data_IF_642161389904
#
_entry.id   IF_642161389904
#
_cell.length_a   1.000
_cell.length_b   1.000
_cell.length_c   1.000
_cell.angle_alpha   90.00
_cell.angle_beta   90.00
_cell.angle_gamma   90.00
#
_symmetry.space_group_name_H-M   'P 1'
#
loop_
_entity.id
_entity.type
_entity.pdbx_description
1 polymer ?
#
# COMPACT_ATOMS: atom_id res chain seq x y z
N UNK A 1 -5.77 -28.17 -18.87
CA UNK A 1 -5.07 -27.60 -17.47
C UNK A 1 -4.19 -26.36 -17.75
N UNK A 2 -3.71 -25.69 -18.41
CA UNK A 2 -3.26 -24.08 -18.40
C UNK A 2 -4.83 -23.30 -18.96
N UNK A 3 -5.28 -23.29 -19.70
CA UNK A 3 -6.49 -22.66 -19.97
C UNK A 3 -7.63 -22.63 -18.28
N UNK A 4 -7.63 -23.57 -17.87
CA UNK A 4 -8.42 -24.24 -16.57
C UNK A 4 -7.63 -22.90 -15.95
N UNK A 5 -6.90 -22.54 -15.39
CA UNK A 5 -6.33 -22.09 -14.30
C UNK A 5 -6.05 -20.36 -14.69
N UNK A 6 -6.14 -20.17 -15.87
CA UNK A 6 -6.77 -18.85 -16.35
C UNK A 6 -7.75 -18.63 -15.97
N UNK A 7 -9.20 -19.07 -16.25
CA UNK A 7 -10.64 -18.82 -15.96
C UNK A 7 -10.54 -18.75 -14.35
N UNK A 8 -9.82 -19.54 -13.62
CA UNK A 8 -9.80 -19.49 -11.99
C UNK A 8 -9.20 -18.36 -11.73
N UNK A 9 -8.22 -18.04 -11.93
CA UNK A 9 -7.35 -16.64 -11.77
C UNK A 9 -8.24 -15.16 -12.24
N UNK A 10 -8.96 -15.48 -12.92
CA UNK A 10 -9.63 -14.13 -13.50
C UNK A 10 -11.20 -14.26 -12.31
N UNK A 11 -11.45 -15.36 -11.93
CA UNK A 11 -13.07 -15.39 -11.37
C UNK A 11 -12.16 -15.10 -10.00
N UNK A 12 -10.87 -15.58 -9.36
CA UNK A 12 -10.36 -15.02 -7.99
C UNK A 12 -9.93 -13.34 -7.95
N UNK A 13 -9.63 -13.09 -9.09
CA UNK A 13 -9.63 -10.95 -8.90
C UNK A 13 -10.99 -10.64 -8.71
N UNK A 14 -11.97 -10.80 -10.06
CA UNK A 14 -13.49 -10.01 -10.06
C UNK A 14 -13.98 -10.57 -8.20
N UNK A 15 -13.81 -11.78 -7.88
CA UNK A 15 -14.13 -12.09 -6.38
C UNK A 15 -13.60 -11.04 -5.59
N UNK A 16 -12.34 -11.15 -5.58
CA UNK A 16 -11.75 -9.81 -4.80
C UNK A 16 -12.17 -8.45 -4.85
N UNK A 17 -12.05 -7.83 -5.78
CA UNK A 17 -12.42 -6.90 -6.54
C UNK A 17 -13.87 -6.57 -5.96
N UNK A 18 -14.77 -7.32 -6.26
CA UNK A 18 -16.03 -7.01 -5.62
C UNK A 18 -16.46 -7.24 -4.04
N UNK A 19 -15.84 -8.47 -3.30
CA UNK A 19 -15.90 -8.57 -1.89
C UNK A 19 -15.06 -7.22 -1.28
N UNK A 20 -14.27 -6.73 -2.02
CA UNK A 20 -13.62 -5.22 -1.56
C UNK A 20 -14.87 -3.80 -1.92
N UNK A 21 -15.11 -4.27 -2.96
CA UNK A 21 -16.23 -2.61 -3.14
C UNK A 21 -17.32 -3.14 -1.89
N UNK A 22 -17.76 -4.38 -1.61
CA UNK A 22 -18.59 -4.05 -0.62
C UNK A 22 -18.34 -3.81 0.76
N UNK A 23 -17.40 -4.44 0.49
CA UNK A 23 -16.66 -3.87 2.13
C UNK A 23 -16.15 -2.40 2.65
N UNK A 24 -16.04 -1.59 0.98
CA UNK A 24 -16.11 -0.14 1.21
C UNK A 24 -17.07 0.19 0.77
N UNK A 25 -18.17 0.07 0.50
CA UNK A 25 -19.40 0.66 0.10
C UNK A 25 -20.46 0.40 1.39
N UNK A 26 -20.38 -0.81 2.21
CA UNK A 26 -21.01 -1.45 3.49
C UNK A 26 -20.41 -0.46 4.45
N UNK A 27 -19.45 0.46 4.56
CA UNK A 27 -18.35 0.87 5.81
C UNK A 27 -17.85 -0.47 6.42
N UNK A 28 -17.66 -1.74 6.34
CA UNK A 28 -17.42 -2.43 7.19
C UNK A 28 -15.72 -2.54 7.71
N UNK A 29 -15.78 -1.96 9.06
CA UNK A 29 -14.41 -1.64 9.91
C UNK A 29 -13.39 -2.83 9.76
N UNK A 30 -12.50 -2.70 10.01
CA UNK A 30 -11.27 -3.16 9.49
C UNK A 30 -10.94 -3.97 8.07
N UNK A 31 -12.25 -4.66 7.22
CA UNK A 31 -12.45 -5.12 5.84
C UNK A 31 -11.79 -4.38 5.20
N UNK A 32 -12.52 -2.79 5.14
CA UNK A 32 -12.58 -2.11 4.31
C UNK A 32 -10.79 -1.52 3.93
N UNK A 33 -10.46 -0.67 5.15
CA UNK A 33 -8.99 -0.55 5.46
C UNK A 33 -8.54 -1.50 4.72
N UNK A 34 -8.22 -3.27 4.94
CA UNK A 34 -7.46 -4.19 4.50
C UNK A 34 -7.63 -4.29 2.75
N UNK A 35 -8.89 -4.60 2.86
CA UNK A 35 -9.11 -5.06 1.02
C UNK A 35 -9.52 -3.81 0.55
N UNK A 36 -9.06 -2.19 0.70
CA UNK A 36 -8.99 -1.51 0.12
C UNK A 36 -7.62 -0.86 0.04
N UNK A 37 -7.05 -1.08 0.98
CA UNK A 37 -5.30 -0.94 0.61
C UNK A 37 -4.61 -1.90 -0.22
N UNK A 38 -4.58 -2.92 -0.15
CA UNK A 38 -4.11 -4.49 -1.48
C UNK A 38 -5.28 -3.85 -2.62
N UNK A 39 -6.48 -3.18 -2.68
CA UNK A 39 -7.11 -3.14 -3.85
C UNK A 39 -6.61 -1.56 -4.51
N UNK A 40 -5.97 -0.69 -3.74
CA UNK A 40 -5.29 0.05 -4.46
C UNK A 40 -3.80 0.27 -4.11
N UNK A 41 -2.91 -0.12 -3.53
CA UNK A 41 -1.89 -0.48 -3.17
C UNK A 41 -1.21 -1.42 -4.42
N UNK A 42 -1.97 -2.92 -4.52
CA UNK A 42 -1.44 -4.07 -4.99
C UNK A 42 -1.72 -4.43 -6.39
N UNK A 43 -3.03 -4.95 -6.16
CA UNK A 43 -3.62 -5.08 -7.80
C UNK A 43 -3.70 -4.60 -8.48
N UNK A 44 -4.05 -3.32 -9.57
CA UNK A 44 -3.60 -2.63 -10.54
C UNK A 44 -1.90 -2.98 -10.85
N UNK A 45 -1.16 -2.96 -10.39
CA UNK A 45 0.20 -2.95 -10.57
C UNK A 45 0.71 -3.97 -10.78
N UNK A 46 -0.16 -5.34 -9.89
CA UNK A 46 0.55 -6.99 -10.15
C UNK A 46 -0.20 -7.30 -11.31
N UNK A 47 -1.11 -6.57 -11.93
CA UNK A 47 -1.83 -7.08 -13.30
C UNK A 47 -0.98 -6.19 -14.35
N UNK A 48 -0.46 -5.40 -14.01
CA UNK A 48 0.41 -4.46 -14.95
C UNK A 48 1.82 -5.65 -14.80
N UNK A 49 2.34 -5.85 -13.84
CA UNK A 49 3.61 -6.45 -14.40
C UNK A 49 3.56 -7.92 -14.86
N UNK A 50 2.13 -8.09 -14.54
CA UNK A 50 1.89 -9.60 -15.73
C UNK A 50 1.77 -9.50 -17.29
N UNK A 51 1.71 -8.40 -17.71
CA UNK A 51 1.39 -7.94 -19.23
C UNK A 51 2.61 -7.45 -19.39
N UNK A 52 3.58 -6.64 -18.83
CA UNK A 52 4.92 -5.93 -19.28
C UNK A 52 6.29 -6.73 -18.98
N UNK A 53 6.40 -7.43 -17.80
CA UNK A 53 7.19 -7.95 -16.80
C UNK A 53 7.62 -9.11 -17.24
N UNK A 54 8.63 -9.89 -17.71
CA UNK A 54 9.07 -11.10 -17.98
C UNK A 54 9.04 -12.10 -16.80
N UNK A 55 8.46 -13.19 -16.87
CA UNK A 55 8.18 -14.50 -15.58
C UNK A 55 8.92 -14.57 -14.70
N UNK A 56 10.16 -14.70 -15.14
CA UNK A 56 11.74 -14.71 -15.02
C UNK A 56 12.05 -13.75 -13.39
N UNK A 57 11.66 -12.76 -13.26
CA UNK A 57 11.36 -11.28 -12.27
C UNK A 57 11.57 -12.71 -10.55
N UNK A 58 12.28 -12.33 -9.66
CA UNK A 58 12.17 -12.50 -8.10
C UNK A 58 10.64 -12.12 -7.42
N UNK A 59 10.34 -12.79 -6.75
CA UNK A 59 8.75 -12.76 -6.34
C UNK A 59 9.16 -11.13 -5.53
N UNK A 60 10.09 -10.71 -4.51
CA UNK A 60 10.70 -9.44 -3.91
C UNK A 60 10.27 -8.46 -5.05
N UNK A 61 10.70 -8.76 -5.76
CA UNK A 61 11.01 -7.24 -7.49
C UNK A 61 9.54 -7.49 -7.34
N UNK A 62 8.69 -8.58 -7.50
CA UNK A 62 7.46 -7.68 -8.64
C UNK A 62 6.36 -7.43 -7.34
N UNK A 63 6.66 -8.11 -6.26
CA UNK A 63 6.17 -7.02 -4.91
C UNK A 63 6.66 -5.88 -5.06
N UNK A 64 7.83 -5.07 -5.33
CA UNK A 64 8.24 -3.79 -5.39
C UNK A 64 7.80 -3.00 -6.51
N UNK A 65 7.78 -3.86 -7.18
CA UNK A 65 7.35 -2.84 -8.87
C UNK A 65 5.70 -2.92 -8.63
N UNK A 66 4.81 -3.81 -8.23
CA UNK A 66 3.73 -4.18 -7.70
C UNK A 66 3.32 -2.59 -7.43
N UNK A 67 3.69 -2.69 -6.38
CA UNK A 67 3.49 -1.15 -5.06
C UNK A 67 3.61 -0.06 -6.17
N UNK A 68 4.98 -0.03 -6.70
CA UNK A 68 5.29 1.49 -7.44
C UNK A 68 4.52 1.68 -8.69
N UNK A 69 4.19 1.07 -9.42
CA UNK A 69 3.07 1.12 -10.40
C UNK A 69 1.98 1.17 -9.88
N UNK A 70 1.06 0.63 -9.12
CA UNK A 70 -0.03 0.74 -8.65
C UNK A 70 -0.10 2.33 -8.27
N UNK A 71 0.62 2.89 -7.58
CA UNK A 71 1.05 4.44 -6.84
C UNK A 71 0.75 5.19 -7.90
N UNK A 72 1.28 4.85 -9.10
CA UNK A 72 2.07 5.84 -10.44
C UNK A 72 0.62 5.60 -11.28
N UNK A 73 -0.39 4.36 -11.01
CA UNK A 73 -1.61 4.43 -12.06
C UNK A 73 -2.75 5.36 -10.85
N UNK A 74 -2.47 4.95 -9.53
CA UNK A 74 -3.75 5.75 -8.58
C UNK A 74 -3.66 7.39 -8.64
N UNK A 75 -2.41 8.24 -8.95
CA UNK A 75 -2.16 9.29 -9.18
C UNK A 75 -2.73 9.51 -10.47
N UNK A 76 -2.27 8.94 -11.63
CA UNK A 76 -3.05 9.17 -12.64
C UNK A 76 -4.06 9.00 -12.99
N UNK A 77 -4.49 8.31 -12.41
CA UNK A 77 -6.16 8.15 -12.36
C UNK A 77 -6.99 9.25 -11.97
N UNK A 78 -6.77 9.46 -10.67
CA UNK A 78 -6.75 10.51 -9.90
C UNK A 78 -6.82 12.04 -10.70
N UNK A 79 -5.69 12.37 -11.30
CA UNK A 79 -5.68 13.26 -12.20
C UNK A 79 -6.66 13.38 -13.17
N UNK A 80 -6.97 11.95 -14.15
CA UNK A 80 -7.98 12.28 -14.94
C UNK A 80 -9.09 12.56 -14.52
N UNK A 81 -10.05 11.24 -13.63
CA UNK A 81 -11.31 11.58 -13.01
C UNK A 81 -11.57 13.22 -12.54
N UNK A 82 -10.43 13.91 -12.21
CA UNK A 82 -10.81 15.05 -11.31
C UNK A 82 -10.63 16.07 -12.45
N UNK A 83 -10.10 15.86 -13.52
CA UNK A 83 -9.55 16.92 -14.83
C UNK A 83 -11.39 16.87 -15.98
N UNK A 84 -11.38 15.18 -16.26
CA UNK A 84 -12.76 14.98 -16.89
C UNK A 84 -13.81 14.68 -15.99
N UNK A 85 -14.36 14.68 -14.78
CA UNK A 85 -15.80 14.28 -14.01
C UNK A 85 -16.42 15.77 -14.05
N UNK A 86 -15.90 16.74 -13.73
CA UNK A 86 -16.61 17.36 -13.89
C UNK A 86 -17.59 18.14 -15.34
N UNK A 87 -16.31 17.61 -16.62
CA UNK A 87 -17.00 17.98 -17.98
C UNK A 87 -18.09 16.95 -18.51
N UNK A 88 -18.32 15.62 -17.32
CA UNK A 88 -19.17 14.41 -17.67
C UNK A 88 -20.41 14.87 -16.34
N UNK A 89 -20.56 15.86 -16.22
CA UNK A 89 -21.73 16.23 -15.02
C UNK A 89 -21.43 15.77 -13.21
N UNK A 90 -19.97 14.92 -13.19
CA UNK A 90 -19.54 14.86 -11.87
C UNK A 90 -19.17 15.96 -11.05
N UNK A 91 -20.19 16.49 -10.17
CA UNK A 91 -19.58 17.81 -9.39
C UNK A 91 -18.46 17.15 -7.87
N UNK A 92 -18.33 15.75 -7.97
CA UNK A 92 -17.83 15.45 -6.76
C UNK A 92 -16.66 14.20 -7.33
N UNK A 93 -15.79 14.46 -8.07
CA UNK A 93 -15.37 13.26 -9.07
C UNK A 93 -13.68 12.92 -7.74
N UNK A 94 -13.59 13.00 -6.64
CA UNK A 94 -12.57 12.46 -5.59
C UNK A 94 -13.43 12.00 -4.69
N UNK A 95 -14.80 11.52 -4.69
CA UNK A 95 -15.43 10.92 -3.76
C UNK A 95 -14.98 9.64 -4.22
N UNK A 96 -15.80 8.84 -2.90
CA UNK A 96 -15.74 7.52 -3.02
C UNK A 96 -16.06 6.65 -4.74
N UNK A 97 -17.48 6.92 -5.03
CA UNK A 97 -17.94 6.45 -5.92
C UNK A 97 -17.21 6.39 -7.29
N UNK A 98 -17.14 7.82 -7.42
CA UNK A 98 -16.44 8.26 -8.95
C UNK A 98 -15.22 7.24 -8.82
N UNK A 99 -14.14 7.09 -7.62
CA UNK A 99 -12.95 6.78 -7.33
C UNK A 99 -12.94 5.14 -8.12
N UNK A 100 -13.79 4.32 -7.04
CA UNK A 100 -13.80 2.82 -7.14
C UNK A 100 -14.34 2.49 -8.54
N UNK A 101 -15.30 3.40 -9.19
CA UNK A 101 -15.70 3.29 -10.44
C UNK A 101 -14.39 3.37 -11.47
N UNK A 102 -13.64 4.12 -11.34
CA UNK A 102 -12.20 4.56 -12.64
C UNK A 102 -11.00 3.42 -12.15
N UNK A 103 -11.12 2.88 -10.56
CA UNK A 103 -10.11 1.56 -10.66
C UNK A 103 -11.23 0.69 -10.77
N UNK A 104 -12.09 0.42 -10.87
CA UNK A 104 -12.89 -1.01 -11.13
C UNK A 104 -12.94 -1.22 -12.71
N UNK A 105 -12.91 -0.10 -13.41
CA UNK A 105 -12.54 0.16 -15.21
C UNK A 105 -11.34 -0.27 -15.97
N UNK A 106 -10.40 0.41 -14.89
CA UNK A 106 -8.83 0.14 -14.99
C UNK A 106 -8.26 -1.40 -15.00
N UNK A 107 -8.91 -1.92 -13.61
CA UNK A 107 -8.60 -3.21 -13.42
C UNK A 107 -9.45 -3.88 -14.05
N UNK A 108 -11.04 -4.20 -14.56
CA UNK A 108 -11.13 -4.75 -15.49
C UNK A 108 -10.44 -4.77 -16.94
N UNK A 109 -10.21 -3.39 -17.68
CA UNK A 109 -9.14 -3.38 -18.51
C UNK A 109 -8.26 -4.27 -18.61
N UNK A 110 -7.19 -4.25 -17.57
CA UNK A 110 -6.25 -5.20 -17.34
C UNK A 110 -6.44 -6.43 -17.17
N UNK A 111 -7.64 -6.61 -16.39
CA UNK A 111 -7.68 -8.43 -16.22
C UNK A 111 -7.90 -8.79 -17.91
N UNK A 112 -8.85 -8.13 -18.63
CA UNK A 112 -9.33 -9.14 -19.66
C UNK A 112 -7.40 -8.55 -21.06
N UNK A 113 -6.91 -7.93 -20.57
CA UNK A 113 -5.58 -7.44 -21.84
C UNK A 113 -5.09 -8.75 -20.95
N UNK A 114 -4.39 -9.20 -19.86
CA UNK A 114 -3.67 -10.39 -19.18
C UNK A 114 -4.23 -11.41 -19.77
N UNK A 115 -6.19 -11.60 -19.99
CA UNK A 115 -6.38 -12.96 -20.74
C UNK A 115 -6.11 -13.18 -22.03
N UNK A 116 -5.90 -11.74 -22.76
CA UNK A 116 -5.58 -11.87 -24.14
C UNK A 116 -4.46 -12.17 -24.34
N UNK A 117 -3.46 -11.39 -23.77
CA UNK A 117 -1.98 -11.79 -24.03
C UNK A 117 -0.66 -11.94 -23.13
N UNK A 118 -0.96 -11.99 -21.81
CA UNK A 118 -0.18 -12.02 -20.61
C UNK A 118 -0.66 -13.75 -20.36
N UNK A 119 -1.73 -14.70 -20.06
CA UNK A 119 -1.85 -15.97 -19.67
C UNK A 119 -1.76 -15.46 -18.36
N UNK A 120 -3.13 -15.72 -17.69
CA UNK A 120 -3.19 -15.76 -16.08
C UNK A 120 -2.81 -17.00 -15.60
N UNK A 121 -1.52 -17.58 -15.30
CA UNK A 121 -0.99 -18.23 -14.45
C UNK A 121 -0.33 -17.25 -13.11
N UNK A 122 -1.42 -17.28 -12.10
CA UNK A 122 -1.06 -17.36 -10.75
C UNK A 122 -0.92 -18.29 -10.16
N UNK A 123 0.06 -19.43 -10.12
CA UNK A 123 0.36 -20.28 -9.22
C UNK A 123 0.97 -19.32 -7.63
N UNK A 124 -0.77 -19.28 -6.85
CA UNK A 124 0.02 -18.99 -5.37
C UNK A 124 0.84 -20.58 -4.85
N UNK A 125 0.27 -21.45 -5.04
CA UNK A 125 1.16 -23.11 -4.52
C UNK A 125 2.78 -22.90 -5.08
N UNK A 126 3.10 -22.26 -6.08
CA UNK A 126 4.43 -22.11 -6.70
C UNK A 126 5.11 -20.77 -5.27
N UNK A 127 4.81 -20.27 -4.99
CA UNK A 127 5.26 -19.50 -4.21
C UNK A 127 5.38 -19.80 -2.61
N UNK A 128 4.26 -20.14 -2.33
CA UNK A 128 4.33 -21.25 -1.12
C UNK A 128 4.88 -22.03 -1.09
N UNK A 129 5.09 -23.23 -1.87
CA UNK A 129 6.10 -24.25 -1.79
C UNK A 129 7.44 -23.95 -1.83
N UNK A 130 7.84 -22.60 -2.70
CA UNK A 130 9.26 -22.46 -2.64
C UNK A 130 9.74 -21.96 -1.50
N UNK A 131 8.79 -21.22 -0.74
CA UNK A 131 9.00 -20.52 0.55
C UNK A 131 9.33 -21.80 1.70
N UNK A 132 8.52 -22.22 1.86
CA UNK A 132 8.32 -23.62 2.65
C UNK A 132 9.77 -24.36 3.09
N UNK A 133 10.29 -24.87 1.67
CA UNK A 133 11.84 -25.74 1.88
C UNK A 133 13.09 -24.98 1.62
N UNK A 134 13.36 -23.82 1.96
CA UNK A 134 14.36 -23.08 1.85
C UNK A 134 14.08 -22.17 3.01
N UNK A 135 13.39 -22.23 3.99
CA UNK A 135 13.02 -21.33 5.05
C UNK A 135 13.92 -21.46 6.45
N UNK A 136 14.64 -20.87 6.93
CA UNK A 136 15.46 -21.01 8.49
C UNK A 136 13.66 -20.62 9.24
N UNK A 137 13.69 -20.86 10.41
CA UNK A 137 12.67 -20.31 11.29
C UNK A 137 13.09 -19.36 11.99
N UNK A 138 14.71 -19.19 12.35
CA UNK A 138 15.12 -18.23 13.13
C UNK A 138 15.15 -16.47 12.26
N UNK A 139 15.37 -16.50 11.10
CA UNK A 139 15.40 -15.11 10.48
C UNK A 139 13.71 -14.90 10.35
N UNK A 140 13.11 -15.55 10.03
CA UNK A 140 11.63 -15.37 9.72
C UNK A 140 11.15 -14.58 11.23
N UNK A 141 11.04 -15.50 12.19
CA UNK A 141 11.25 -15.04 13.74
C UNK A 141 11.31 -13.81 14.23
N UNK A 142 12.93 -13.30 13.96
CA UNK A 142 13.38 -12.28 14.39
C UNK A 142 12.55 -10.66 13.13
N UNK A 143 12.41 -11.23 12.54
CA UNK A 143 11.86 -9.71 11.55
C UNK A 143 10.41 -9.94 11.90
N UNK A 144 9.75 -10.73 12.66
CA UNK A 144 7.87 -10.71 12.96
C UNK A 144 7.97 -10.11 14.30
N UNK A 145 9.30 -10.14 15.21
CA UNK A 145 9.95 -10.04 16.31
C UNK A 145 9.82 -8.35 16.02
N UNK A 146 10.99 -7.72 15.22
CA UNK A 146 11.25 -6.30 15.09
C UNK A 146 10.06 -5.59 14.78
N UNK A 147 9.05 -6.23 13.94
CA UNK A 147 7.80 -5.66 13.42
C UNK A 147 6.57 -5.56 14.62
N UNK A 148 6.59 -6.40 15.36
CA UNK A 148 5.92 -6.59 16.71
C UNK A 148 6.23 -5.50 17.45
N UNK A 149 7.39 -5.65 17.93
CA UNK A 149 7.79 -4.36 19.33
C UNK A 149 8.24 -3.10 17.99
N UNK A 150 7.80 -2.97 17.02
CA UNK A 150 7.55 -1.39 16.01
C UNK A 150 6.16 -0.99 16.50
N UNK A 151 4.81 -1.96 16.39
CA UNK A 151 3.82 -1.23 16.71
C UNK A 151 3.33 -1.38 17.84
N UNK A 152 4.30 -1.98 18.94
CA UNK A 152 3.96 -2.16 20.03
C UNK A 152 4.97 -0.51 20.69
N UNK A 153 5.45 -0.47 20.29
CA UNK A 153 6.86 0.75 20.83
C UNK A 153 5.94 1.99 20.82
N UNK A 154 5.42 2.18 19.41
CA UNK A 154 4.48 3.38 19.34
C UNK A 154 3.24 3.47 20.11
N UNK A 155 2.77 2.31 20.05
CA UNK A 155 1.11 2.12 20.79
C UNK A 155 1.12 2.73 21.68
N UNK A 156 2.75 1.94 22.95
CA UNK A 156 2.86 2.29 24.12
C UNK A 156 3.07 3.55 24.41
N UNK A 157 3.85 4.26 23.67
CA UNK A 157 4.33 6.16 23.83
C UNK A 157 2.90 6.54 23.91
N UNK A 158 1.90 6.17 22.85
CA UNK A 158 0.98 7.25 22.68
C UNK A 158 0.06 6.88 23.73
N UNK A 159 -0.22 5.94 24.61
CA UNK A 159 -1.15 5.22 25.37
C UNK A 159 -0.80 5.74 26.53
N UNK A 160 0.21 5.28 26.69
CA UNK A 160 0.96 4.59 28.06
C UNK A 160 1.92 5.41 28.10
N UNK A 161 2.37 6.46 27.56
CA UNK A 161 3.83 7.65 27.89
C UNK A 161 5.12 6.22 28.47
N UNK A 162 4.95 5.29 28.06
CA UNK A 162 6.04 3.98 28.44
C UNK A 162 7.08 4.16 27.06
N UNK A 163 8.30 3.91 27.34
CA UNK A 163 8.88 3.73 26.16
C UNK A 163 9.86 2.28 25.97
N UNK A 164 9.53 1.50 27.26
CA UNK A 164 10.49 0.64 27.03
C UNK A 164 10.29 -0.54 26.25
N UNK A 165 9.04 -0.60 25.42
CA UNK A 165 8.90 -1.27 24.24
C UNK A 165 10.10 -0.75 23.07
N UNK A 166 10.11 0.42 22.87
CA UNK A 166 10.79 1.22 21.65
C UNK A 166 12.11 1.14 22.07
N UNK A 167 12.74 0.94 23.42
CA UNK A 167 14.63 0.40 23.80
C UNK A 167 14.63 -0.84 23.51
N UNK A 168 13.58 -1.77 23.88
CA UNK A 168 13.94 -2.99 23.31
C UNK A 168 13.88 -3.42 22.35
N UNK A 169 13.16 -2.90 21.07
CA UNK A 169 13.75 -2.33 19.95
C UNK A 169 14.97 -1.85 19.31
N UNK A 170 15.40 -0.96 19.90
CA UNK A 170 16.55 -0.70 19.77
C UNK A 170 17.49 -1.37 19.66
N UNK A 171 17.45 -2.13 20.91
CA UNK A 171 18.63 -3.05 21.32
C UNK A 171 18.23 -4.34 20.31
N UNK A 172 17.23 -5.13 20.02
CA UNK A 172 17.06 -6.09 19.13
C UNK A 172 17.53 -5.27 17.72
N UNK A 173 17.33 -4.47 17.31
CA UNK A 173 18.07 -3.77 15.70
C UNK A 173 19.47 -3.75 15.74
N UNK A 174 20.46 -3.26 17.15
CA UNK A 174 21.59 -3.68 17.13
C UNK A 174 22.36 -4.93 17.29
N UNK A 175 21.19 -5.73 18.12
CA UNK A 175 21.93 -7.39 17.85
C UNK A 175 21.71 -7.62 16.44
N UNK A 176 20.80 -7.84 16.35
CA UNK A 176 20.37 -7.93 14.78
C UNK A 176 21.51 -7.63 13.85
N UNK A 177 21.99 -6.16 14.02
CA UNK A 177 23.29 -5.54 13.06
C UNK A 177 24.75 -6.24 13.37
N UNK A 178 24.74 -6.57 14.79
CA UNK A 178 26.05 -7.47 15.25
C UNK A 178 25.48 -9.13 13.82
N UNK A 179 24.98 -9.65 14.11
CA UNK A 179 24.30 -11.10 13.67
C UNK A 179 25.11 -10.97 12.10
N UNK A 180 23.79 -10.06 11.37
CA UNK A 180 24.68 -9.72 9.91
C UNK A 180 25.78 -9.56 9.66
N UNK A 181 26.96 -8.73 10.47
CA UNK A 181 28.15 -8.18 10.54
C UNK A 181 29.23 -9.75 10.49
N UNK A 182 28.50 -10.40 11.68
CA UNK A 182 29.08 -12.15 11.84
C UNK A 182 28.24 -13.03 10.99
N UNK A 183 28.79 -13.01 9.70
CA UNK A 183 27.71 -13.67 8.36
C UNK A 183 27.76 -15.71 8.33
N UNK A 184 28.41 -15.95 9.69
CA UNK A 184 28.39 -16.91 9.70
C UNK A 184 26.91 -17.46 10.63
N UNK A 185 26.22 -16.66 11.65
CA UNK A 185 24.57 -16.76 12.06
C UNK A 185 23.61 -16.73 10.77
N UNK A 186 23.59 -15.80 10.11
CA UNK A 186 22.80 -15.58 8.82
C UNK A 186 23.20 -15.12 7.60
N UNK A 187 22.20 -16.45 6.61
CA UNK A 187 22.49 -16.27 5.18
C UNK A 187 22.79 -14.87 4.42
N UNK A 188 22.90 -14.60 3.95
CA UNK A 188 23.17 -13.21 2.79
C UNK A 188 21.78 -13.27 2.08
N UNK A 189 20.84 -14.37 2.08
CA UNK A 189 19.50 -13.90 1.46
C UNK A 189 18.58 -13.72 2.24
N UNK A 190 18.60 -13.57 3.56
CA UNK A 190 17.97 -12.53 4.60
C UNK A 190 18.73 -11.66 4.84
N UNK A 191 18.94 -10.91 4.64
CA UNK A 191 19.23 -9.51 4.59
C UNK A 191 18.71 -8.54 3.73
N UNK A 192 18.09 -8.30 3.15
CA UNK A 192 17.10 -7.90 2.66
C UNK A 192 15.91 -7.31 3.50
N UNK A 193 15.56 -8.72 3.70
CA UNK A 193 14.04 -8.88 4.50
C UNK A 193 14.04 -8.35 6.02
N UNK A 194 15.33 -8.28 6.31
CA UNK A 194 15.58 -7.90 7.82
C UNK A 194 16.08 -6.53 7.64
N UNK A 195 16.72 -5.69 6.83
CA UNK A 195 17.18 -4.01 6.50
C UNK A 195 15.64 -3.93 6.36
N UNK A 196 14.63 -4.14 5.83
CA UNK A 196 12.84 -3.99 5.34
C UNK A 196 12.17 -3.48 6.16
N UNK A 197 12.34 -4.83 7.39
CA UNK A 197 11.91 -5.05 8.73
C UNK A 197 12.39 -3.94 9.77
N UNK A 198 13.67 -3.42 9.89
CA UNK A 198 13.60 -2.35 10.57
C UNK A 198 13.31 -1.33 10.68
N UNK A 199 13.73 -0.89 9.03
CA UNK A 199 12.56 0.42 8.32
C UNK A 199 11.47 0.69 8.90
N UNK A 200 11.03 -0.45 8.55
CA UNK A 200 9.41 -0.38 8.80
C UNK A 200 9.01 -0.04 10.14
N UNK A 201 10.18 -1.09 11.33
CA UNK A 201 9.19 -0.86 12.95
C UNK A 201 9.91 0.04 13.39
N UNK A 202 11.06 1.14 12.67
CA UNK A 202 11.54 2.77 13.09
C UNK A 202 10.49 3.35 12.33
N UNK A 203 9.56 3.56 11.45
CA UNK A 203 8.40 4.21 10.74
C UNK A 203 7.65 4.39 11.66
N UNK A 204 6.99 2.97 11.78
CA UNK A 204 5.80 2.97 13.00
C UNK A 204 6.14 2.82 14.02
N UNK A 205 7.33 3.53 14.94
CA UNK A 205 7.19 3.85 16.34
C UNK A 205 7.07 5.50 15.93
N UNK A 206 7.35 6.30 15.30
CA UNK A 206 7.26 7.45 14.90
C UNK A 206 5.93 7.69 14.56
N UNK A 207 4.81 7.14 13.35
CA UNK A 207 3.78 7.27 13.20
C UNK A 207 3.05 7.38 14.33
N UNK A 208 3.39 5.48 14.75
CA UNK A 208 2.25 5.31 16.07
C UNK A 208 2.43 6.15 17.67
N UNK A 209 3.60 6.71 17.82
CA UNK A 209 4.16 6.94 18.71
C UNK A 209 3.10 8.78 19.25
N UNK A 210 3.07 8.95 17.91
CA UNK A 210 2.08 11.07 18.19
C UNK A 210 0.79 10.75 17.73
N UNK A 211 -0.26 11.46 18.49
CA UNK A 211 -1.52 11.35 17.77
C UNK A 211 -1.76 12.82 16.51
N UNK A 212 -0.43 13.86 16.66
CA UNK A 212 -0.33 15.00 16.10
C UNK A 212 0.64 14.99 14.51
N UNK A 213 0.41 15.61 13.67
CA UNK A 213 1.73 15.79 12.93
C UNK A 213 2.71 16.20 13.02
N UNK A 214 3.97 15.71 12.68
CA UNK A 214 5.08 16.14 13.19
C UNK A 214 5.87 16.78 11.44
N UNK A 215 6.42 18.18 11.43
CA UNK A 215 6.99 18.59 10.34
C UNK A 215 6.60 20.08 10.00
N UNK A 216 7.12 20.75 9.03
CA UNK A 216 6.98 22.20 8.72
C UNK A 216 5.54 22.25 7.40
N UNK A 217 6.04 21.46 6.51
CA UNK A 217 5.20 21.37 5.10
C UNK A 217 4.18 20.61 5.15
N UNK A 218 3.94 19.59 5.96
CA UNK A 218 3.10 18.36 6.23
C UNK A 218 1.54 19.24 6.75
N UNK A 219 1.77 20.15 7.38
CA UNK A 219 0.98 20.95 7.77
C UNK A 219 0.22 21.64 6.53
N UNK A 220 0.40 21.82 5.21
CA UNK A 220 0.16 22.86 3.94
C UNK A 220 -0.32 21.50 3.41
N UNK A 221 0.10 20.37 3.20
CA UNK A 221 -0.26 19.61 2.59
C UNK A 221 -1.14 18.68 3.09
N UNK A 222 -1.62 18.82 4.62
CA UNK A 222 -3.24 18.35 5.36
C UNK A 222 -4.30 19.13 5.00
N UNK A 223 -4.00 20.41 5.29
CA UNK A 223 -4.59 21.61 4.38
C UNK A 223 -5.36 21.50 2.63
N UNK A 224 -4.44 21.39 2.21
CA UNK A 224 -4.76 20.77 0.85
C UNK A 224 -5.62 19.53 0.84
N UNK A 225 -5.34 18.44 0.90
CA UNK A 225 -6.09 17.39 1.36
C UNK A 225 -7.40 17.64 2.02
N UNK A 226 -7.67 18.43 2.36
CA UNK A 226 -8.74 18.64 3.45
C UNK A 226 -9.45 19.58 2.57
N UNK A 227 -8.88 20.45 2.11
CA UNK A 227 -9.53 21.68 0.75
C UNK A 227 -10.11 20.29 -0.44
N UNK A 228 -9.41 19.57 -0.80
CA UNK A 228 -10.12 18.64 -2.17
C UNK A 228 -11.56 17.50 -1.34
N UNK A 229 -11.08 17.20 -0.14
CA UNK A 229 -12.07 16.13 0.57
C UNK A 229 -13.66 17.28 0.71
N UNK A 230 -13.53 18.45 1.31
CA UNK A 230 -14.84 19.66 1.30
C UNK A 230 -15.10 19.53 -0.04
N UNK A 231 -14.39 19.95 -0.55
CA UNK A 231 -14.72 20.25 -2.22
C UNK A 231 -15.29 18.95 -3.15
N UNK A 232 -14.64 18.32 -2.66
CA UNK A 232 -14.58 16.82 -3.69
C UNK A 232 -13.75 16.56 -4.68
N UNK A 233 -13.10 17.73 -5.34
CA UNK A 233 -12.33 17.96 -5.99
C UNK A 233 -11.05 18.33 -6.08
N UNK A 234 -10.03 18.00 -6.72
CA UNK A 234 -8.77 19.03 -6.36
C UNK A 234 -8.65 20.10 -7.79
N UNK A 235 -8.10 21.40 -7.05
CA UNK A 235 -8.14 22.59 -7.74
C UNK A 235 -6.65 23.37 -7.39
N UNK A 236 -5.80 22.90 -8.18
CA UNK A 236 -4.32 24.02 -8.11
C UNK A 236 -4.27 25.10 -8.17
N UNK A 237 -5.47 26.08 -8.80
CA UNK A 237 -5.46 27.37 -8.87
C UNK A 237 -6.07 27.98 -7.44
N UNK A 238 -6.74 27.14 -6.63
CA UNK A 238 -7.07 27.52 -5.33
C UNK A 238 -6.20 27.80 -4.35
N UNK A 239 -5.79 28.66 -3.99
CA UNK A 239 -4.36 29.03 -3.46
C UNK A 239 -3.37 28.35 -3.70
N UNK A 240 -2.36 29.04 -4.76
CA UNK A 240 -1.25 28.53 -5.60
C UNK A 240 -0.11 28.21 -4.84
N UNK A 241 -0.07 27.03 -4.41
CA UNK A 241 1.04 26.68 -3.95
C UNK A 241 2.39 25.37 -4.45
N UNK A 242 3.18 25.56 -4.52
CA UNK A 242 4.38 24.13 -5.28
C UNK A 242 3.47 22.83 -4.16
N UNK A 243 2.78 23.00 -3.24
CA UNK A 243 2.93 21.97 -2.88
C UNK A 243 1.07 21.22 -2.93
N UNK A 244 0.33 22.13 -3.10
CA UNK A 244 -1.28 22.00 -4.04
C UNK A 244 -0.99 21.35 -5.67
N UNK A 245 0.24 21.83 -6.12
CA UNK A 245 0.68 21.12 -7.58
C UNK A 245 1.01 19.95 -7.71
N UNK A 246 1.37 18.79 -6.50
CA UNK A 246 1.80 17.58 -6.26
C UNK A 246 0.68 16.60 -6.59
N UNK A 247 0.25 15.77 -7.30
CA UNK A 247 -0.68 14.49 -7.13
C UNK A 247 -0.04 13.61 -5.95
N UNK A 248 0.98 13.50 -5.85
CA UNK A 248 1.44 13.01 -4.77
C UNK A 248 1.08 13.23 -3.58
N UNK A 249 0.68 14.60 -3.36
CA UNK A 249 0.77 15.46 -1.80
C UNK A 249 -0.74 15.05 -1.37
N UNK A 250 -1.81 16.10 -2.78
CA UNK A 250 -3.03 16.13 -2.72
C UNK A 250 -3.57 14.86 -2.97
N UNK A 251 -3.63 14.37 -4.50
CA UNK A 251 -4.61 13.56 -4.97
C UNK A 251 -4.28 12.38 -4.66
N UNK A 252 -3.37 11.65 -4.07
CA UNK A 252 -3.48 10.29 -4.11
C UNK A 252 -3.50 10.27 -2.51
N UNK A 253 -3.48 11.01 -1.10
CA UNK A 253 -3.69 10.81 0.00
C UNK A 253 -5.21 11.24 -0.14
N UNK A 254 -5.70 12.11 -0.46
CA UNK A 254 -7.44 12.20 -0.43
C UNK A 254 -7.69 10.66 -1.57
N UNK A 255 -7.47 10.17 -2.34
CA UNK A 255 -8.00 8.57 -2.56
C UNK A 255 -7.75 7.83 -1.86
N UNK A 256 -6.68 7.90 -0.99
CA UNK A 256 -6.97 6.63 0.33
C UNK A 256 -7.56 7.14 1.40
N UNK A 257 -7.64 8.28 1.60
CA UNK A 257 -8.60 8.88 2.70
C UNK A 257 -9.68 8.85 2.40
N UNK A 258 -10.28 8.77 1.06
CA UNK A 258 -11.76 8.35 0.49
C UNK A 258 -12.00 7.18 0.65
N UNK A 259 -11.57 6.45 0.30
CA UNK A 259 -11.20 4.88 0.08
C UNK A 259 -11.57 3.88 1.41
N UNK A 260 -10.46 4.39 2.28
CA UNK A 260 -10.24 3.62 3.40
C UNK A 260 -10.66 4.24 4.72
N UNK A 261 -11.44 5.32 4.59
CA UNK A 261 -11.83 6.13 5.76
C UNK A 261 -11.00 6.53 6.64
N UNK A 262 -9.88 6.73 6.09
CA UNK A 262 -8.95 7.14 7.29
C UNK A 262 -8.79 8.92 6.78
N UNK A 263 -8.72 9.09 8.72
CA UNK A 263 -8.59 10.52 8.70
C UNK A 263 -6.93 10.78 8.11
N UNK A 264 -7.51 12.55 7.62
CA UNK A 264 -6.13 12.81 6.38
C UNK A 264 -4.58 12.77 6.93
N UNK A 265 -4.89 13.11 8.75
CA UNK A 265 -4.04 13.21 9.65
C UNK A 265 -3.25 11.81 9.44
N UNK A 266 -3.88 10.47 9.90
CA UNK A 266 -3.12 9.41 9.80
C UNK A 266 -2.74 9.14 8.06
N UNK A 267 -3.51 9.58 7.55
CA UNK A 267 -2.63 9.62 5.78
C UNK A 267 -1.02 9.62 5.60
N UNK A 268 -0.72 10.81 6.42
CA UNK A 268 0.17 11.78 6.28
C UNK A 268 1.56 11.76 7.37
N UNK A 269 0.88 11.37 8.74
CA UNK A 269 1.78 10.65 9.75
C UNK A 269 3.09 9.71 9.37
N UNK A 270 2.38 8.85 8.39
CA UNK A 270 3.32 7.62 7.79
C UNK A 270 5.00 8.65 6.97
#
# INVERSE_FOLDING_TARGET
>A
MKEDNCVINIIAVISFVIIADVAIVLNIPLYRQFLGFILLTILPGALMIKLFVPNNFSLIRKIIYSVGISISLLMFIGFLINFLGPNMGISRPLSVIPILFAINCVIATLTVLVFFYGGMNFSIRGILSNCYNKMTVIPIMCVLLILLFGVLGGLTIKYYQSSIFCVVLLILISICVIFIAYKKVISENYYPHMLFAISIAIILIRTLSSSVLFGSDIHLELFYLKLSEINGYWDPSMYPSPTSTMLSTVVLPTIYSAVLLMEGIEVYKV
#
